data_IF_329998949440
#
_entry.id   IF_329998949440
#
_cell.length_a   1.000
_cell.length_b   1.000
_cell.length_c   1.000
_cell.angle_alpha   90.00
_cell.angle_beta   90.00
_cell.angle_gamma   90.00
#
_symmetry.space_group_name_H-M   'P 1'
#
loop_
_entity.id
_entity.type
_entity.pdbx_description
1 polymer ?
#
# COMPACT_ATOMS: atom_id res chain seq x y z
N UNK A 1 10.16 14.64 6.68
CA UNK A 1 9.81 12.56 6.51
C UNK A 1 10.24 12.00 7.89
N UNK A 2 9.24 10.75 8.30
CA UNK A 2 8.67 10.63 9.62
C UNK A 2 9.50 10.23 10.38
N UNK A 3 9.78 9.65 11.46
CA UNK A 3 10.24 9.21 12.77
C UNK A 3 9.80 7.38 12.43
N UNK A 4 10.48 6.64 12.14
CA UNK A 4 9.65 4.82 12.66
C UNK A 4 10.48 4.17 13.09
N UNK A 5 9.69 3.16 14.08
CA UNK A 5 10.39 2.22 14.90
C UNK A 5 9.29 0.85 14.51
N UNK A 6 9.81 -0.03 14.90
CA UNK A 6 9.27 -1.45 15.10
C UNK A 6 8.45 -1.91 16.06
N UNK A 7 8.92 -1.00 16.90
CA UNK A 7 7.90 -1.33 18.36
C UNK A 7 7.44 0.52 18.25
N UNK A 8 6.41 0.65 19.38
CA UNK A 8 5.78 1.73 19.59
C UNK A 8 5.58 2.27 21.34
N UNK A 9 6.50 1.81 22.14
CA UNK A 9 7.02 1.68 23.53
C UNK A 9 8.00 3.01 23.58
N UNK A 10 9.02 3.19 22.28
CA UNK A 10 10.31 4.20 22.44
C UNK A 10 10.00 5.29 21.77
N UNK A 11 9.46 4.88 20.30
CA UNK A 11 9.01 5.81 19.75
C UNK A 11 7.61 5.67 18.82
N UNK A 12 6.95 7.01 19.14
CA UNK A 12 5.76 7.04 18.26
C UNK A 12 6.04 6.92 16.45
N UNK A 13 5.61 6.69 16.29
CA UNK A 13 5.64 6.57 14.37
C UNK A 13 4.53 7.85 14.22
N UNK A 14 5.45 8.58 13.07
CA UNK A 14 4.95 10.18 13.00
C UNK A 14 5.90 10.07 11.41
N UNK A 15 4.72 11.24 10.36
CA UNK A 15 5.04 11.96 9.74
C UNK A 15 5.08 13.26 10.40
N UNK A 16 5.37 13.99 9.59
CA UNK A 16 5.97 15.41 9.89
C UNK A 16 5.30 16.31 9.04
N UNK A 17 4.13 17.32 9.47
CA UNK A 17 3.43 17.96 9.02
C UNK A 17 4.35 19.46 8.67
N UNK A 18 3.47 19.91 7.10
CA UNK A 18 4.04 21.63 6.97
C UNK A 18 5.26 21.95 6.11
N UNK A 19 6.15 20.61 5.84
CA UNK A 19 7.39 20.55 5.34
C UNK A 19 6.63 20.95 3.54
N UNK A 20 7.74 21.88 3.05
CA UNK A 20 7.39 22.70 1.95
C UNK A 20 8.47 23.65 1.72
N UNK A 21 8.13 24.00 0.41
CA UNK A 21 8.71 25.29 0.00
C UNK A 21 7.95 26.22 -0.93
N UNK A 22 8.65 27.36 -1.72
CA UNK A 22 7.72 27.75 -2.90
C UNK A 22 6.94 27.36 -3.76
N UNK A 23 7.49 25.69 -4.35
CA UNK A 23 7.04 25.01 -5.13
C UNK A 23 6.99 23.86 -5.00
N UNK A 24 6.86 23.19 -3.49
CA UNK A 24 6.78 21.70 -3.59
C UNK A 24 6.13 21.60 -2.18
N UNK A 25 5.13 20.85 -1.84
CA UNK A 25 4.83 20.49 -0.41
C UNK A 25 5.32 18.55 -0.14
N UNK A 26 5.30 18.51 1.04
CA UNK A 26 5.81 17.13 1.37
C UNK A 26 4.28 17.35 2.18
N UNK A 27 3.72 15.98 1.68
CA UNK A 27 2.92 15.33 2.48
C UNK A 27 2.78 14.16 2.89
N UNK A 28 2.04 13.62 4.02
CA UNK A 28 2.43 12.79 4.63
C UNK A 28 3.39 11.83 4.55
N UNK A 29 3.39 11.15 3.15
CA UNK A 29 4.96 10.42 2.60
C UNK A 29 5.30 10.76 1.23
N UNK A 30 5.00 11.66 0.61
CA UNK A 30 4.81 12.11 -0.73
C UNK A 30 5.58 13.31 -1.27
N UNK A 31 6.61 13.98 -1.25
CA UNK A 31 7.23 15.03 -1.87
C UNK A 31 6.51 15.32 -3.24
N UNK A 32 6.00 16.31 -3.67
CA UNK A 32 5.02 16.52 -4.82
C UNK A 32 5.38 18.13 -5.40
N UNK A 33 5.88 18.00 -6.57
CA UNK A 33 5.47 19.13 -6.88
C UNK A 33 4.31 19.95 -7.36
N UNK A 34 3.83 21.50 -6.74
CA UNK A 34 2.64 21.74 -6.54
C UNK A 34 2.24 22.37 -7.80
N UNK A 35 2.72 22.96 -8.44
CA UNK A 35 2.61 23.76 -10.21
C UNK A 35 4.22 22.88 -11.35
N UNK A 36 3.88 21.82 -11.85
CA UNK A 36 4.59 21.26 -12.47
C UNK A 36 4.79 22.47 -14.06
N UNK A 37 4.07 23.16 -14.40
CA UNK A 37 3.52 23.48 -15.14
C UNK A 37 4.40 25.91 -15.33
N UNK A 38 4.90 25.56 -14.05
CA UNK A 38 5.37 26.81 -13.56
C UNK A 38 7.05 26.51 -14.26
N UNK A 39 7.28 24.92 -14.93
CA UNK A 39 8.77 24.33 -15.33
C UNK A 39 9.57 24.34 -14.01
N UNK A 40 9.66 24.33 -12.62
CA UNK A 40 10.32 24.11 -11.46
C UNK A 40 10.19 22.61 -10.99
N UNK A 41 11.30 21.58 -11.57
CA UNK A 41 11.03 20.53 -11.45
C UNK A 41 11.54 19.50 -10.43
N UNK A 42 11.68 18.50 -9.71
CA UNK A 42 12.28 17.82 -9.17
C UNK A 42 14.00 17.19 -9.70
N UNK A 43 15.41 17.77 -9.54
CA UNK A 43 16.22 17.54 -10.37
C UNK A 43 17.05 15.91 -9.79
N UNK A 44 17.40 16.52 -8.15
CA UNK A 44 17.93 15.61 -7.52
C UNK A 44 17.45 15.88 -6.27
N UNK A 45 17.58 14.35 -5.13
CA UNK A 45 17.24 14.01 -3.58
C UNK A 45 18.57 13.77 -3.22
N UNK A 46 18.65 13.65 -1.61
CA UNK A 46 19.04 13.14 -0.65
C UNK A 46 18.34 12.44 0.17
N UNK A 47 18.14 11.08 0.66
CA UNK A 47 17.91 10.47 1.89
C UNK A 47 19.11 10.31 2.69
N UNK A 48 18.80 10.86 3.96
CA UNK A 48 18.97 10.80 5.48
C UNK A 48 18.34 10.34 6.27
N UNK A 49 19.09 9.42 6.77
CA UNK A 49 18.74 8.55 7.56
C UNK A 49 19.77 8.43 9.15
N UNK A 50 19.06 9.02 10.44
CA UNK A 50 19.18 9.02 11.47
C UNK A 50 19.21 7.85 12.34
N UNK A 51 19.95 7.19 13.00
CA UNK A 51 19.37 5.54 13.90
C UNK A 51 19.59 6.34 15.00
N UNK A 52 18.94 6.08 16.22
CA UNK A 52 18.56 6.10 17.37
C UNK A 52 19.03 5.02 18.14
N UNK A 53 19.53 4.83 19.34
CA UNK A 53 19.75 3.54 20.06
C UNK A 53 19.84 4.52 21.24
N UNK A 54 19.27 3.45 22.85
CA UNK A 54 19.49 3.82 24.14
C UNK A 54 21.23 4.58 24.37
N UNK A 55 21.48 5.38 25.35
CA UNK A 55 22.51 5.70 25.70
C UNK A 55 23.79 4.54 25.99
N UNK A 56 22.83 3.22 26.50
CA UNK A 56 23.55 2.28 27.66
C UNK A 56 23.68 1.10 26.64
N UNK A 57 23.10 1.82 25.36
CA UNK A 57 22.92 0.05 24.35
C UNK A 57 23.87 0.25 23.53
N UNK A 58 24.61 -1.27 23.22
CA UNK A 58 25.64 -1.46 22.61
C UNK A 58 25.03 -1.68 20.56
N UNK A 59 23.64 -2.21 20.82
CA UNK A 59 23.12 -2.70 19.72
C UNK A 59 22.19 -1.57 19.03
N UNK A 60 22.68 -1.04 17.65
CA UNK A 60 22.70 -0.12 16.65
C UNK A 60 20.97 -0.75 15.70
N UNK A 61 19.81 0.04 15.72
CA UNK A 61 19.17 -0.59 14.45
C UNK A 61 20.04 -1.09 13.52
N UNK A 62 19.44 -1.83 12.53
CA UNK A 62 20.26 -2.49 11.12
C UNK A 62 19.37 -1.94 10.03
N UNK A 63 20.05 -1.27 9.38
CA UNK A 63 19.03 -0.89 7.81
C UNK A 63 19.28 -1.66 6.48
N UNK A 64 18.07 -2.23 5.92
CA UNK A 64 18.49 -3.19 4.79
C UNK A 64 18.29 -2.27 3.58
N UNK A 65 17.35 -1.35 3.73
CA UNK A 65 16.58 -0.77 2.29
C UNK A 65 16.29 0.36 2.87
N UNK A 66 17.04 1.70 2.26
CA UNK A 66 16.46 3.19 2.42
C UNK A 66 16.09 3.19 0.61
N UNK A 67 15.02 4.05 0.51
CA UNK A 67 14.80 4.42 -1.01
C UNK A 67 13.52 5.18 -0.80
N UNK A 68 13.42 5.96 -1.89
CA UNK A 68 12.55 6.54 -2.82
C UNK A 68 12.62 6.22 -3.83
N UNK A 69 11.03 6.51 -4.28
CA UNK A 69 10.20 6.27 -6.13
C UNK A 69 10.02 7.82 -6.54
N UNK A 70 10.78 7.64 -7.11
CA UNK A 70 10.57 9.31 -8.02
C UNK A 70 10.23 9.09 -9.52
N UNK A 71 8.99 10.09 -9.96
CA UNK A 71 8.32 9.60 -10.92
C UNK A 71 7.84 11.07 -11.44
N UNK A 72 7.65 10.63 -13.05
CA UNK A 72 7.16 12.45 -13.62
C UNK A 72 5.67 11.79 -14.52
N UNK A 73 4.79 11.35 -13.80
CA UNK A 73 3.42 10.79 -14.66
C UNK A 73 2.86 11.84 -15.34
N UNK A 74 2.64 12.62 -16.38
CA UNK A 74 1.17 13.21 -16.71
C UNK A 74 0.28 13.41 -16.25
N UNK A 75 -0.27 14.36 -15.86
CA UNK A 75 -1.92 14.50 -16.03
C UNK A 75 -2.81 13.58 -17.00
N UNK A 76 -3.42 12.21 -16.79
CA UNK A 76 -4.22 11.50 -17.53
C UNK A 76 -5.26 11.25 -16.49
N UNK A 77 -6.44 11.10 -17.58
CA UNK A 77 -7.83 10.49 -16.53
C UNK A 77 -8.09 9.65 -17.26
N UNK A 78 -7.78 8.81 -18.43
CA UNK A 78 -7.35 7.28 -18.55
C UNK A 78 -5.97 7.07 -18.94
N UNK A 79 -5.93 5.94 -19.22
CA UNK A 79 -4.86 5.64 -19.83
C UNK A 79 -4.44 4.14 -21.19
N UNK A 80 -4.11 4.16 -22.03
CA UNK A 80 -3.79 2.72 -22.91
C UNK A 80 -4.04 1.52 -22.08
N UNK A 81 -4.82 0.77 -22.30
CA UNK A 81 -4.57 -0.34 -21.97
C UNK A 81 -3.79 -1.56 -22.37
N UNK A 82 -3.27 -2.30 -20.76
CA UNK A 82 -2.01 -2.96 -21.51
C UNK A 82 -2.94 -4.46 -22.20
N UNK A 83 -1.85 -5.33 -22.81
CA UNK A 83 -2.05 -6.18 -24.07
C UNK A 83 -2.43 -7.56 -23.02
N UNK A 84 -2.20 -8.14 -22.08
CA UNK A 84 -2.62 -8.73 -20.98
C UNK A 84 -2.12 -10.76 -21.66
N UNK A 85 -2.54 -11.47 -20.84
CA UNK A 85 -2.15 -12.38 -21.38
C UNK A 85 -1.29 -13.62 -20.68
N UNK A 86 -0.33 -12.71 -19.94
CA UNK A 86 0.69 -13.06 -19.06
C UNK A 86 0.68 -14.20 -17.79
N UNK A 87 -0.11 -13.94 -17.05
CA UNK A 87 -1.01 -14.38 -16.11
C UNK A 87 -2.28 -14.58 -15.82
N UNK A 88 -2.98 -14.23 -17.21
CA UNK A 88 -4.50 -14.94 -17.20
C UNK A 88 -4.64 -16.41 -16.76
N UNK A 89 -5.44 -16.88 -15.68
CA UNK A 89 -6.27 -17.96 -15.52
C UNK A 89 -4.94 -18.47 -14.34
N UNK A 90 -4.33 -17.48 -13.59
CA UNK A 90 -3.30 -17.78 -11.97
C UNK A 90 -3.97 -17.05 -11.24
N UNK A 91 -4.30 -17.48 -9.96
CA UNK A 91 -4.99 -16.79 -8.87
C UNK A 91 -3.84 -17.13 -7.69
N UNK A 92 -2.99 -16.73 -6.77
CA UNK A 92 -2.34 -16.62 -6.17
C UNK A 92 -3.69 -17.00 -4.33
N UNK A 93 -3.07 -18.12 -3.47
CA UNK A 93 -3.60 -18.37 -2.36
C UNK A 93 -3.20 -17.10 -1.52
N UNK A 94 -3.12 -15.61 -1.28
CA UNK A 94 -3.70 -14.85 -0.42
C UNK A 94 -4.48 -15.09 0.40
N UNK A 95 -4.29 -15.05 1.63
CA UNK A 95 -5.00 -15.33 3.12
C UNK A 95 -6.30 -14.15 2.84
N UNK A 96 -6.90 -13.80 3.00
CA UNK A 96 -8.42 -12.94 2.85
C UNK A 96 -8.27 -12.51 4.12
N UNK A 97 -8.43 -11.39 4.24
CA UNK A 97 -8.47 -10.21 5.37
C UNK A 97 -9.42 -8.94 5.37
N UNK A 98 -10.79 -9.02 6.13
CA UNK A 98 -11.96 -7.99 5.96
C UNK A 98 -11.34 -7.05 7.01
N UNK A 99 -11.37 -5.65 6.77
CA UNK A 99 -10.96 -4.36 7.38
C UNK A 99 -12.39 -4.25 7.94
N UNK A 100 -13.78 -4.36 7.44
CA UNK A 100 -15.06 -4.03 8.26
C UNK A 100 -15.21 -4.77 9.44
N UNK A 101 -15.01 -6.26 9.44
CA UNK A 101 -15.26 -6.84 10.72
C UNK A 101 -14.50 -6.39 11.90
N UNK A 102 -14.06 -5.52 11.92
CA UNK A 102 -12.71 -4.65 12.56
C UNK A 102 -13.60 -3.19 13.27
N UNK A 103 -14.49 -2.76 12.06
CA UNK A 103 -15.22 -1.57 13.03
C UNK A 103 -15.34 -1.40 14.51
N UNK A 104 -15.20 0.07 15.16
CA UNK A 104 -14.72 0.07 16.51
C UNK A 104 -13.71 -0.70 17.17
N UNK A 105 -12.40 -1.67 16.18
CA UNK A 105 -11.69 -2.22 17.41
C UNK A 105 -10.67 -1.14 17.65
N UNK A 106 -10.20 -0.94 18.82
CA UNK A 106 -9.19 0.37 18.64
C UNK A 106 -9.54 1.86 18.08
N UNK A 107 -10.51 2.21 18.57
CA UNK A 107 -10.61 3.40 18.05
C UNK A 107 -9.55 4.41 17.90
N UNK A 108 -8.65 4.39 18.77
CA UNK A 108 -7.63 5.26 18.61
C UNK A 108 -6.69 5.40 17.62
N UNK A 109 -6.91 4.28 16.46
CA UNK A 109 -6.35 3.75 15.37
C UNK A 109 -7.10 4.15 14.38
N UNK A 110 -7.63 5.23 13.88
CA UNK A 110 -7.77 5.42 12.86
C UNK A 110 -9.91 5.44 12.61
N UNK A 111 -10.03 5.45 13.78
CA UNK A 111 -12.20 4.95 14.13
C UNK A 111 -11.99 3.19 14.23
N UNK A 112 -10.97 2.54 13.80
CA UNK A 112 -10.70 1.16 14.37
C UNK A 112 -11.43 0.37 12.35
N UNK A 113 -11.13 -0.44 12.03
CA UNK A 113 -11.32 -1.34 11.23
C UNK A 113 -12.02 -0.43 10.04
N UNK A 114 -12.38 0.56 9.74
CA UNK A 114 -13.39 1.35 8.59
C UNK A 114 -12.28 1.84 7.78
N UNK A 115 -10.93 2.85 8.59
CA UNK A 115 -9.86 2.64 7.63
C UNK A 115 -8.50 2.57 7.61
N UNK A 116 -8.80 0.91 7.58
CA UNK A 116 -7.16 0.17 7.80
C UNK A 116 -7.20 -0.87 6.49
N UNK A 117 -7.40 -0.33 5.01
CA UNK A 117 -7.25 -1.08 4.01
C UNK A 117 -5.56 -1.14 3.72
N UNK A 118 -4.73 -0.49 4.14
CA UNK A 118 -3.38 -0.42 3.92
C UNK A 118 -2.93 -1.46 4.78
N UNK A 119 -3.05 -1.45 6.53
CA UNK A 119 -2.98 -2.30 7.14
C UNK A 119 -3.36 -4.09 7.57
N UNK A 120 -4.36 -4.10 6.78
CA UNK A 120 -4.77 -5.15 6.05
C UNK A 120 -4.72 -6.06 4.40
N UNK A 121 -4.29 -5.32 4.19
CA UNK A 121 -3.86 -5.46 2.81
C UNK A 121 -1.96 -5.75 2.75
N UNK A 122 -1.47 -4.90 3.83
CA UNK A 122 -0.41 -5.74 4.18
C UNK A 122 -0.09 -6.91 4.78
N UNK A 123 -0.60 -7.22 6.06
CA UNK A 123 -0.55 -8.17 6.64
C UNK A 123 -1.19 -9.70 5.87
N UNK A 124 -2.66 -9.14 5.04
CA UNK A 124 -2.58 -10.40 3.55
C UNK A 124 -1.24 -10.96 3.09
N UNK A 125 -0.59 -10.15 2.65
CA UNK A 125 0.71 -10.28 2.08
C UNK A 125 1.76 -10.92 2.26
N UNK A 126 1.76 -10.53 3.91
CA UNK A 126 3.33 -10.73 4.98
C UNK A 126 2.39 -12.58 5.44
N UNK A 127 1.20 -12.76 5.63
CA UNK A 127 0.88 -14.09 5.87
C UNK A 127 0.83 -15.01 4.61
N UNK A 128 0.72 -14.58 3.21
CA UNK A 128 1.15 -15.50 2.09
C UNK A 128 2.62 -15.56 2.00
N UNK A 129 3.55 -14.79 2.63
CA UNK A 129 4.98 -14.65 2.57
C UNK A 129 5.00 -16.33 4.12
N UNK A 130 4.39 -16.66 4.79
CA UNK A 130 4.52 -17.75 5.94
C UNK A 130 5.24 -16.62 7.13
N UNK A 131 4.86 -15.40 6.89
CA UNK A 131 5.24 -14.28 8.32
C UNK A 131 3.95 -13.76 8.94
N UNK A 132 4.37 -14.02 10.54
CA UNK A 132 3.31 -13.43 10.92
C UNK A 132 3.26 -12.26 12.23
N UNK A 133 2.49 -11.82 12.83
CA UNK A 133 2.82 -11.39 14.26
C UNK A 133 2.62 -12.75 14.83
N UNK A 134 3.98 -13.08 16.10
CA UNK A 134 3.72 -13.98 17.04
C UNK A 134 2.25 -13.93 17.94
N UNK A 135 2.49 -14.61 18.87
CA UNK A 135 1.29 -14.74 19.73
C UNK A 135 1.41 -13.63 20.63
N UNK A 136 2.50 -13.31 21.12
CA UNK A 136 3.02 -12.38 22.24
C UNK A 136 2.68 -11.17 21.87
N UNK A 137 3.23 -10.59 19.85
CA UNK A 137 2.88 -9.59 19.57
C UNK A 137 1.34 -9.28 19.27
N UNK A 138 0.43 -10.44 19.46
CA UNK A 138 -0.39 -10.20 19.31
C UNK A 138 -1.58 -10.32 21.15
N UNK A 139 -0.80 -10.34 22.41
CA UNK A 139 -1.06 -10.79 23.43
C UNK A 139 -2.18 -9.86 23.98
N UNK A 140 -2.21 -8.68 23.38
CA UNK A 140 -2.82 -7.29 24.06
C UNK A 140 -3.93 -7.04 23.04
N UNK A 141 -3.99 -7.78 22.29
CA UNK A 141 -5.85 -7.89 21.01
C UNK A 141 -6.91 -8.88 22.39
N UNK A 142 -7.91 -7.64 22.36
CA UNK A 142 -8.89 -8.70 22.92
C UNK A 142 -9.51 -9.83 22.13
N UNK A 143 -9.00 -11.04 22.86
CA UNK A 143 -9.53 -12.59 22.18
C UNK A 143 -10.71 -12.72 21.96
N UNK A 144 -11.76 -11.84 22.00
CA UNK A 144 -12.76 -11.97 21.17
C UNK A 144 -13.05 -10.89 19.75
N UNK A 145 -11.91 -10.66 19.38
CA UNK A 145 -12.10 -10.29 18.29
C UNK A 145 -11.26 -11.04 17.22
N UNK A 146 -11.80 -11.12 16.11
CA UNK A 146 -11.22 -11.71 15.01
C UNK A 146 -10.11 -11.32 14.65
N UNK A 147 -8.98 -11.84 14.06
CA UNK A 147 -7.83 -11.60 13.06
C UNK A 147 -7.03 -10.44 13.92
N UNK A 148 -6.54 -11.00 15.10
CA UNK A 148 -5.55 -10.50 15.90
C UNK A 148 -4.05 -9.79 15.18
N UNK A 149 -3.46 -10.52 14.11
CA UNK A 149 -2.59 -9.99 13.20
C UNK A 149 -2.88 -8.68 12.51
N UNK A 150 -4.57 -8.34 12.11
CA UNK A 150 -4.86 -7.33 11.40
C UNK A 150 -4.71 -5.72 12.34
N UNK A 151 -5.63 -6.19 13.70
CA UNK A 151 -5.32 -5.24 14.87
C UNK A 151 -3.96 -5.07 14.94
N UNK A 152 -2.79 -5.89 15.54
CA UNK A 152 -1.50 -5.58 15.03
C UNK A 152 -0.63 -5.00 13.96
N UNK A 153 -1.25 -5.42 12.86
CA UNK A 153 -0.68 -4.53 12.12
C UNK A 153 -1.34 -2.70 11.63
N UNK A 154 -2.47 -2.79 12.01
CA UNK A 154 -2.65 -1.21 12.34
C UNK A 154 -2.57 -0.65 13.15
N UNK A 155 -1.96 -1.08 14.58
CA UNK A 155 -1.33 -0.24 15.33
C UNK A 155 -0.14 0.04 15.58
N UNK A 156 0.94 -1.09 14.45
CA UNK A 156 2.17 -1.29 14.05
C UNK A 156 2.37 -0.15 12.55
N UNK A 157 1.48 0.23 11.96
CA UNK A 157 1.86 1.22 11.06
C UNK A 157 0.92 2.49 11.17
N UNK A 158 0.17 2.46 12.19
CA UNK A 158 -0.30 3.74 12.97
C UNK A 158 0.59 5.06 13.05
N UNK A 159 0.21 6.15 11.77
CA UNK A 159 0.85 7.52 11.67
C UNK A 159 0.34 8.61 12.78
N UNK A 160 0.77 9.00 13.89
CA UNK A 160 0.77 9.79 15.07
C UNK A 160 0.25 11.27 14.25
N UNK A 161 0.55 11.73 13.46
CA UNK A 161 0.85 13.30 12.60
C UNK A 161 -0.28 12.77 11.70
N UNK A 162 -0.35 12.02 11.33
CA UNK A 162 -1.04 11.86 9.61
C UNK A 162 -2.81 11.40 10.28
N UNK A 163 -2.73 10.65 11.54
CA UNK A 163 -3.76 10.46 12.57
C UNK A 163 -4.20 9.31 11.55
N UNK A 164 -4.01 8.24 11.07
CA UNK A 164 -4.11 7.25 9.95
C UNK A 164 -3.23 6.37 9.96
N UNK A 165 -3.74 4.84 9.52
CA UNK A 165 -2.96 4.01 9.22
C UNK A 165 -2.64 3.84 7.95
N UNK A 166 -3.11 4.86 6.86
CA UNK A 166 -2.65 4.62 5.63
C UNK A 166 -1.29 5.37 4.99
N UNK A 167 -0.23 5.10 5.86
CA UNK A 167 0.83 5.80 5.79
C UNK A 167 2.07 4.89 4.75
N UNK A 168 2.50 4.80 3.10
CA UNK A 168 2.68 3.46 2.49
C UNK A 168 4.08 3.74 3.16
N UNK A 169 5.23 4.34 3.15
CA UNK A 169 6.38 4.07 3.49
C UNK A 169 6.00 2.95 5.01
N UNK A 170 5.15 3.26 5.91
CA UNK A 170 5.11 2.52 7.29
C UNK A 170 4.74 1.70 7.19
N UNK A 171 3.80 1.18 6.29
CA UNK A 171 3.31 -0.20 5.60
C UNK A 171 4.23 -1.37 5.40
N UNK A 172 5.11 -0.70 4.39
CA UNK A 172 6.31 -1.32 4.11
C UNK A 172 7.67 -1.34 4.63
N UNK A 173 7.66 -0.49 5.79
CA UNK A 173 8.39 -0.76 6.87
C UNK A 173 8.21 -1.69 7.64
N UNK A 174 6.87 -1.76 8.02
CA UNK A 174 6.14 -3.02 8.41
C UNK A 174 6.51 -4.19 8.17
N UNK A 175 6.18 -4.49 6.90
CA UNK A 175 6.50 -5.82 6.10
C UNK A 175 7.87 -6.08 6.13
N UNK A 176 8.48 -4.92 5.94
CA UNK A 176 10.10 -5.69 6.20
C UNK A 176 10.65 -5.80 7.73
N UNK A 177 9.84 -5.41 8.25
CA UNK A 177 10.23 -5.84 9.93
C UNK A 177 10.52 -7.01 9.95
N UNK A 178 9.59 -8.02 8.94
CA UNK A 178 9.52 -9.05 9.18
C UNK A 178 10.82 -10.81 8.93
N UNK A 179 11.49 -11.26 9.53
CA UNK A 179 12.45 -12.01 9.18
C UNK A 179 12.81 -12.30 7.62
N UNK A 180 13.58 -11.85 6.99
CA UNK A 180 13.84 -12.47 5.83
C UNK A 180 13.01 -11.63 4.33
N UNK A 181 12.16 -10.73 5.00
CA UNK A 181 10.99 -9.88 3.70
C UNK A 181 11.87 -8.60 2.90
N UNK A 182 11.82 -8.42 2.14
CA UNK A 182 11.83 -6.60 1.40
C UNK A 182 10.46 -6.54 1.06
N UNK A 183 10.02 -5.33 1.26
CA UNK A 183 9.32 -4.37 1.27
C UNK A 183 9.10 -3.01 0.45
N UNK A 184 8.54 -2.27 -0.01
CA UNK A 184 8.80 -1.17 -0.98
C UNK A 184 7.38 -0.60 -1.54
N UNK A 185 7.48 0.96 -1.68
CA UNK A 185 6.67 1.21 -2.71
C UNK A 185 7.16 1.39 -3.91
N UNK A 186 6.93 1.57 -5.08
CA UNK A 186 6.79 2.04 -6.51
C UNK A 186 5.65 2.37 -6.88
N UNK A 187 6.28 2.75 -8.45
CA UNK A 187 5.17 2.76 -9.13
C UNK A 187 5.22 2.10 -10.54
N UNK A 188 3.72 1.11 -11.07
CA UNK A 188 4.07 0.10 -12.45
C UNK A 188 3.09 0.94 -12.73
N UNK A 189 3.41 0.68 -14.29
CA UNK A 189 3.03 1.20 -15.61
C UNK A 189 2.08 0.87 -16.48
N UNK A 190 1.46 -0.99 -15.79
CA UNK A 190 0.76 -1.27 -17.13
C UNK A 190 -0.29 -2.61 -16.00
N UNK A 191 -1.07 -3.21 -15.94
CA UNK A 191 -1.63 -4.68 -15.71
C UNK A 191 -0.51 -5.56 -16.24
N UNK A 192 -0.02 -5.38 -17.35
CA UNK A 192 0.94 -6.26 -17.67
C UNK A 192 2.24 -6.34 -16.54
N UNK A 193 2.56 -5.36 -15.89
CA UNK A 193 3.59 -5.29 -14.86
C UNK A 193 3.51 -6.33 -13.43
N UNK A 194 1.64 -6.05 -13.70
CA UNK A 194 1.14 -6.82 -12.46
C UNK A 194 1.30 -8.38 -12.80
N UNK A 195 0.69 -8.57 -14.04
CA UNK A 195 1.14 -9.71 -14.46
C UNK A 195 2.15 -10.66 -14.20
N UNK A 196 3.22 -10.24 -14.33
CA UNK A 196 4.65 -10.16 -14.71
C UNK A 196 4.48 -10.64 -13.15
N UNK A 197 4.38 -9.72 -12.22
CA UNK A 197 4.53 -10.32 -10.55
C UNK A 197 3.38 -11.20 -10.29
N UNK A 198 2.50 -11.61 -10.48
CA UNK A 198 1.41 -12.35 -10.35
C UNK A 198 2.07 -13.79 -11.26
N UNK A 199 2.52 -13.66 -12.49
CA UNK A 199 3.43 -15.25 -12.86
C UNK A 199 4.60 -15.37 -11.83
N UNK A 200 4.90 -14.57 -11.68
CA UNK A 200 6.55 -14.71 -10.54
C UNK A 200 6.16 -15.55 -9.01
N UNK A 201 4.56 -15.16 -8.59
CA UNK A 201 4.01 -15.72 -7.22
C UNK A 201 4.25 -14.31 -6.59
N UNK A 202 4.53 -13.08 -6.77
CA UNK A 202 4.04 -11.86 -6.15
C UNK A 202 2.88 -11.21 -6.23
N UNK A 203 1.93 -11.16 -5.20
CA UNK A 203 1.41 -10.34 -5.01
C UNK A 203 1.60 -9.28 -5.09
N UNK A 204 0.30 -8.02 -5.61
CA UNK A 204 0.47 -6.81 -5.68
C UNK A 204 -0.67 -5.83 -4.63
N UNK A 205 0.10 -5.20 -4.19
CA UNK A 205 -1.34 -4.37 -3.24
C UNK A 205 -0.82 -2.80 -3.61
N UNK A 206 -2.36 -2.59 -4.52
CA UNK A 206 -2.33 -1.45 -5.09
C UNK A 206 -3.18 -0.13 -4.56
N UNK A 207 -3.27 1.06 -5.00
CA UNK A 207 -3.56 1.95 -4.46
C UNK A 207 -4.97 2.43 -5.18
N UNK A 208 -6.06 2.63 -4.92
CA UNK A 208 -7.57 3.00 -5.70
C UNK A 208 -7.99 4.66 -5.31
N UNK A 209 -8.32 4.86 -6.35
CA UNK A 209 -9.41 6.26 -6.60
C UNK A 209 -10.35 6.13 -7.63
N UNK A 210 -11.81 6.02 -7.15
CA UNK A 210 -12.72 5.77 -8.23
C UNK A 210 -14.26 5.91 -7.78
N UNK A 211 -15.28 6.18 -7.92
CA UNK A 211 -16.79 6.44 -7.68
C UNK A 211 -17.04 5.15 -8.19
N UNK A 212 -18.80 4.89 -7.41
CA UNK A 212 -18.66 3.22 -7.39
C UNK A 212 -19.39 2.96 -8.88
N UNK A 213 -19.75 4.20 -9.76
CA UNK A 213 -19.81 3.79 -11.59
C UNK A 213 -19.28 3.55 -12.05
N UNK A 214 -17.51 3.71 -11.92
CA UNK A 214 -16.67 3.57 -12.32
C UNK A 214 -15.85 2.29 -12.43
N UNK A 215 -15.83 1.32 -10.97
CA UNK A 215 -15.35 0.11 -10.89
C UNK A 215 -16.95 -0.86 -10.84
N UNK A 216 -17.08 -2.03 -11.76
CA UNK A 216 -18.74 -2.53 -11.82
C UNK A 216 -17.96 -3.55 -10.55
N UNK A 217 -18.88 -4.02 -9.68
CA UNK A 217 -18.86 -4.76 -8.72
C UNK A 217 -18.40 -4.30 -7.53
N UNK A 218 -17.69 -3.41 -7.26
CA UNK A 218 -17.13 -2.70 -6.18
C UNK A 218 -18.52 -2.77 -4.95
N UNK A 219 -19.79 -1.93 -5.39
CA UNK A 219 -20.82 -1.44 -4.82
C UNK A 219 -20.33 -0.37 -3.68
N UNK A 220 -19.11 0.58 -3.93
CA UNK A 220 -18.87 1.68 -3.22
C UNK A 220 -18.17 2.49 -3.90
N UNK A 221 -17.69 3.30 -3.45
CA UNK A 221 -16.76 4.72 -4.35
C UNK A 221 -15.81 5.55 -2.74
N UNK A 222 -14.87 5.55 -3.48
CA UNK A 222 -13.48 5.81 -2.93
C UNK A 222 -12.15 6.66 -3.15
N UNK A 223 -12.31 7.95 -2.25
CA UNK A 223 -11.19 8.90 -2.10
C UNK A 223 -9.33 7.89 -2.33
N UNK A 224 -9.42 6.64 -1.72
CA UNK A 224 -8.06 6.56 -1.64
C UNK A 224 -8.39 4.96 -1.07
N UNK A 225 -8.11 3.61 -1.67
CA UNK A 225 -8.21 2.27 -0.86
C UNK A 225 -6.95 1.69 -1.16
N UNK A 226 -6.67 0.39 -0.25
CA UNK A 226 -5.57 -0.30 -0.47
C UNK A 226 -6.39 -1.57 -1.01
N UNK A 227 -6.09 -2.30 -1.56
CA UNK A 227 -6.39 -4.11 -2.10
C UNK A 227 -5.41 -4.49 -2.39
N UNK A 228 -5.56 -6.29 -2.77
CA UNK A 228 -4.73 -6.74 -3.18
C UNK A 228 -4.91 -7.79 -4.34
N UNK A 229 -4.24 -7.37 -5.16
CA UNK A 229 -3.95 -7.70 -6.86
C UNK A 229 -3.47 -9.81 -6.70
N UNK A 230 -4.59 -10.22 -6.55
CA UNK A 230 -4.29 -11.84 -6.43
C UNK A 230 -3.96 -13.07 -7.81
N UNK A 231 -4.71 -12.56 -8.68
CA UNK A 231 -4.84 -12.76 -9.78
C UNK A 231 -5.27 -12.52 -10.77
N UNK A 232 -5.72 -13.19 -11.82
CA UNK A 232 -6.34 -12.59 -13.00
C UNK A 232 -7.33 -13.82 -13.54
N UNK A 233 -9.02 -13.94 -14.10
CA UNK A 233 -9.52 -14.62 -14.66
C UNK A 233 -9.23 -15.01 -15.69
N UNK A 234 -9.38 -16.34 -16.37
CA UNK A 234 -9.48 -17.20 -17.71
C UNK A 234 -9.50 -15.71 -18.88
N UNK A 235 -9.94 -15.19 -18.94
CA UNK A 235 -10.67 -13.66 -19.72
C UNK A 235 -9.77 -12.65 -19.38
N UNK A 236 -8.64 -12.32 -18.41
CA UNK A 236 -8.01 -11.52 -17.93
C UNK A 236 -8.97 -10.73 -17.28
N UNK A 237 -9.60 -10.25 -16.33
CA UNK A 237 -10.19 -9.71 -15.74
C UNK A 237 -9.44 -9.74 -13.88
N UNK A 238 -9.89 -8.75 -13.21
CA UNK A 238 -8.43 -9.05 -12.42
C UNK A 238 -9.16 -9.59 -11.04
N UNK A 239 -8.72 -10.24 -10.49
CA UNK A 239 -8.87 -10.93 -9.55
C UNK A 239 -7.92 -10.13 -8.29
N UNK A 240 -9.43 -9.60 -7.24
CA UNK A 240 -8.49 -8.94 -6.07
C UNK A 240 -8.79 -9.49 -4.69
N UNK A 241 -7.94 -9.71 -3.53
CA UNK A 241 -8.85 -9.54 -2.06
C UNK A 241 -9.09 -8.32 -2.16
N UNK A 242 -10.00 -8.03 -1.83
CA UNK A 242 -10.55 -6.21 -1.29
C UNK A 242 -10.59 -6.41 0.30
N UNK A 243 -10.19 -5.83 0.99
CA UNK A 243 -10.51 -5.68 2.54
C UNK A 243 -11.59 -5.26 3.16
N UNK A 244 -12.33 -4.20 2.01
CA UNK A 244 -13.62 -3.32 2.47
C UNK A 244 -14.60 -4.55 1.62
N UNK A 245 -14.59 -5.39 2.98
CA UNK A 245 -15.80 -6.32 2.70
C UNK A 245 -16.24 -6.52 3.79
N UNK A 246 -17.95 -7.18 3.79
CA UNK A 246 -18.18 -7.36 5.43
C UNK A 246 -18.01 -8.74 5.83
N UNK A 247 -17.02 -9.80 5.22
CA UNK A 247 -16.66 -11.03 6.24
C UNK A 247 -15.54 -11.12 4.95
N UNK A 248 -14.60 -12.02 5.91
CA UNK A 248 -13.21 -12.47 5.17
C UNK A 248 -13.45 -13.64 4.17
N UNK A 249 -15.18 -13.91 3.92
CA UNK A 249 -15.33 -14.57 2.68
C UNK A 249 -15.79 -13.90 1.46
N UNK A 250 -16.11 -12.57 1.75
CA UNK A 250 -16.37 -11.62 0.27
C UNK A 250 -15.31 -11.01 0.31
N UNK A 251 -14.33 -11.13 0.95
CA UNK A 251 -12.97 -10.15 0.72
C UNK A 251 -12.29 -10.69 -1.10
N UNK A 252 -12.80 -11.43 -1.16
CA UNK A 252 -12.44 -12.21 -2.74
C UNK A 252 -13.20 -11.47 -3.72
N UNK A 253 -12.97 -10.31 -4.83
CA UNK A 253 -13.74 -9.67 -5.80
C UNK A 253 -12.88 -9.94 -7.06
N UNK A 254 -13.43 -9.60 -8.34
CA UNK A 254 -13.70 -10.02 -9.53
C UNK A 254 -13.58 -8.77 -10.53
N UNK A 255 -13.07 -8.06 -11.09
CA UNK A 255 -13.07 -6.57 -11.25
C UNK A 255 -13.03 -6.35 -12.68
N UNK A 256 -13.82 -6.29 -13.51
CA UNK A 256 -13.53 -5.84 -15.21
C UNK A 256 -11.64 -5.00 -15.33
N UNK A 257 -11.25 -5.67 -16.36
CA UNK A 257 -10.02 -5.18 -16.48
C UNK A 257 -9.35 -3.94 -16.91
N UNK A 258 -10.05 -3.53 -17.71
CA UNK A 258 -10.23 -1.83 -18.54
C UNK A 258 -10.74 -1.23 -17.62
N UNK A 259 -11.62 -1.19 -16.40
CA UNK A 259 -12.59 -0.42 -15.37
C UNK A 259 -11.08 -0.06 -14.23
N UNK A 260 -10.40 -1.28 -13.82
CA UNK A 260 -9.52 -1.64 -12.54
C UNK A 260 -8.16 -0.70 -13.33
N UNK A 261 -7.86 -0.91 -14.57
CA UNK A 261 -6.49 -0.51 -14.96
C UNK A 261 -6.65 1.19 -15.14
N UNK A 262 -7.90 1.31 -15.61
CA UNK A 262 -7.89 2.90 -15.87
C UNK A 262 -8.08 3.24 -14.27
N UNK A 263 -9.12 3.06 -13.12
CA UNK A 263 -9.13 4.00 -12.12
C UNK A 263 -7.69 3.47 -11.20
N UNK A 264 -6.91 2.58 -11.44
CA UNK A 264 -5.46 2.50 -10.93
C UNK A 264 -4.39 3.64 -11.65
N UNK A 265 -4.62 3.31 -12.64
CA UNK A 265 -3.25 4.20 -13.55
C UNK A 265 -3.31 5.70 -14.06
N UNK A 266 -4.71 6.26 -13.98
CA UNK A 266 -4.87 7.56 -13.80
C UNK A 266 -4.00 8.29 -12.64
N UNK A 267 -3.70 9.45 -13.35
CA UNK A 267 -3.29 10.90 -12.50
C UNK A 267 -4.36 11.56 -11.84
N UNK A 268 -5.27 11.87 -13.01
CA UNK A 268 -6.69 12.69 -12.32
C UNK A 268 -7.98 11.89 -12.27
N UNK A 269 -9.06 12.15 -11.42
CA UNK A 269 -10.06 11.78 -11.69
C UNK A 269 -10.92 13.05 -11.54
N UNK A 270 -12.83 12.87 -11.90
CA UNK A 270 -13.79 13.32 -11.86
C UNK A 270 -14.36 13.19 -10.29
N UNK A 271 -14.50 13.62 -8.94
CA UNK A 271 -14.72 13.20 -7.55
C UNK A 271 -16.43 13.43 -8.14
N UNK A 272 -16.41 13.16 -6.54
CA UNK A 272 -18.67 13.27 -6.76
C UNK A 272 -19.02 14.22 -6.62
N UNK A 273 -18.31 15.64 -6.18
CA UNK A 273 -18.54 16.76 -6.69
C UNK A 273 -18.99 17.95 -7.77
N UNK A 274 -18.43 16.71 -9.00
CA UNK A 274 -17.98 16.92 -10.28
C UNK A 274 -16.29 17.87 -10.48
N UNK A 275 -15.63 18.15 -9.19
CA UNK A 275 -13.83 18.73 -9.55
C UNK A 275 -13.13 17.89 -9.89
N UNK A 276 -12.24 18.06 -9.69
CA UNK A 276 -10.79 17.58 -10.36
C UNK A 276 -10.05 16.92 -8.65
N UNK A 277 -9.89 15.20 -8.65
CA UNK A 277 -9.18 15.23 -7.80
C UNK A 277 -8.18 14.15 -8.26
N UNK A 278 -6.97 14.09 -7.24
CA UNK A 278 -5.63 13.09 -7.92
C UNK A 278 -6.20 11.26 -7.76
N UNK A 279 -5.57 10.89 -8.74
CA UNK A 279 -5.70 9.13 -8.84
C UNK A 279 -4.24 8.77 -8.63
N UNK A 280 -4.30 7.40 -8.11
CA UNK A 280 -2.88 7.16 -7.81
C UNK A 280 -1.60 7.05 -8.57
N UNK A 281 -2.21 6.77 -9.39
CA UNK A 281 -1.47 7.00 -11.14
C UNK A 281 -0.56 5.34 -10.77
N UNK A 282 -0.67 4.45 -10.46
CA UNK A 282 -0.27 3.10 -11.02
C UNK A 282 0.58 2.95 -9.33
N UNK A 283 0.45 3.48 -8.25
CA UNK A 283 1.38 3.55 -6.71
C UNK A 283 0.90 1.59 -6.57
N UNK A 284 1.98 1.01 -5.96
CA UNK A 284 1.61 -0.16 -5.43
C UNK A 284 2.78 -0.58 -4.05
N UNK A 285 2.27 -1.63 -3.16
CA UNK A 285 3.42 -1.85 -2.35
C UNK A 285 3.97 -3.34 -3.36
N UNK A 286 5.55 -3.60 -2.87
CA UNK A 286 5.66 -4.85 -3.52
C UNK A 286 6.40 -5.42 -2.12
N UNK A 287 5.74 -6.84 -1.70
CA UNK A 287 6.45 -7.47 -0.85
C UNK A 287 7.15 -8.64 -0.84
N UNK A 288 7.93 -9.47 -0.65
CA UNK A 288 9.09 -10.56 -1.31
C UNK A 288 9.59 -10.99 -0.32
N UNK A 289 10.06 -12.38 -0.27
CA UNK A 289 11.67 -13.02 0.40
C UNK A 289 12.59 -12.45 -0.48
N UNK A 290 13.82 -12.02 0.54
CA UNK A 290 14.91 -11.63 -0.33
C UNK A 290 15.45 -12.13 -1.01
N UNK A 291 15.44 -13.02 -1.06
CA UNK A 291 16.23 -14.61 -2.04
C UNK A 291 15.27 -14.26 -3.69
N UNK A 292 14.26 -14.21 -3.39
CA UNK A 292 13.81 -14.24 -4.53
C UNK A 292 13.54 -13.16 -5.84
N UNK A 293 14.12 -13.07 -6.79
CA UNK A 293 14.51 -12.32 -7.56
C UNK A 293 13.27 -11.57 -7.91
N UNK A 294 13.39 -10.23 -8.16
CA UNK A 294 12.42 -9.28 -9.42
C UNK A 294 12.31 -10.09 -10.39
N UNK A 295 10.80 -9.88 -11.50
CA UNK A 295 10.48 -10.35 -12.67
C UNK A 295 11.50 -9.03 -13.60
N UNK A 296 11.47 -9.22 -14.63
CA UNK A 296 11.94 -8.04 -15.51
C UNK A 296 10.53 -7.18 -15.48
N UNK A 297 10.76 -6.06 -14.86
CA UNK A 297 9.83 -5.08 -14.71
C UNK A 297 10.87 -3.75 -14.82
N UNK A 298 9.98 -2.19 -15.19
CA UNK A 298 10.31 -1.25 -15.14
C UNK A 298 10.31 -0.45 -14.04
N UNK A 299 11.37 0.36 -13.48
CA UNK A 299 11.18 0.71 -12.36
C UNK A 299 11.30 -0.55 -10.88
N UNK A 300 11.79 -1.72 -11.01
CA UNK A 300 12.29 -2.53 -9.93
C UNK A 300 13.31 -2.36 -10.01
N UNK A 301 14.02 -2.70 -8.47
CA UNK A 301 15.42 -3.05 -8.24
C UNK A 301 16.41 -4.02 -9.26
N UNK A 302 17.27 -4.37 -9.75
CA UNK A 302 17.78 -5.58 -10.33
C UNK A 302 18.49 -6.30 -9.83
#
# INVERSE_FOLDING_TARGET
MGRWASGDADIRRTSVNRQGDPWSTIWTDTFSIDDVAAGVLLREYQLRLTLYRAPDQWRSPRVWMVGAMGSFVPDRFTVPLSTGRIAWGRELSVPRYSQNIHEGHYPEYDGGGEAWCSPTSTEMVVEYWGRRPSEEDTSWVDPTYPDPTVNHAARMVYDYTYDGAGNWPFNTAYAASFPGLDAFVTRLHSLDDVERLIRAGIPVVTSQSFLASELDGANYGTSGHLFVVVGFTAEGDVVVNDPASSSNEAVRNVYPREQFETVWLRTKRINASGGVSGGSGGIAYLVKPWWKPWPQVAGLPR
#
